data_IF_958119341520
#
_entry.id   IF_958119341520
#
_cell.length_a   1.000
_cell.length_b   1.000
_cell.length_c   1.000
_cell.angle_alpha   90.00
_cell.angle_beta   90.00
_cell.angle_gamma   90.00
#
_symmetry.space_group_name_H-M   'P 1'
#
loop_
_entity.id
_entity.type
_entity.pdbx_description
1 polymer ?
#
# COMPACT_ATOMS: atom_id res chain seq x y z
N UNK A 1 23.78 9.84 11.59
CA UNK A 1 23.81 8.77 10.98
C UNK A 1 24.05 8.63 9.76
N UNK A 2 24.61 8.60 8.44
CA UNK A 2 24.17 8.30 7.06
C UNK A 2 23.25 7.47 6.58
N UNK A 3 21.90 7.74 6.84
CA UNK A 3 21.21 6.24 6.19
C UNK A 3 21.05 6.38 4.96
N UNK A 4 21.90 6.96 4.14
CA UNK A 4 22.33 6.03 2.50
C UNK A 4 23.19 5.32 2.83
N UNK A 5 24.26 5.17 3.37
CA UNK A 5 24.47 3.75 3.36
C UNK A 5 24.02 2.48 4.87
N UNK A 6 22.89 3.03 5.15
CA UNK A 6 22.45 2.06 6.19
C UNK A 6 21.64 0.48 4.78
N UNK A 7 21.76 -0.98 5.45
CA UNK A 7 20.85 -1.73 4.68
C UNK A 7 19.57 -1.79 5.75
N UNK A 8 18.31 -2.53 4.87
CA UNK A 8 16.83 -2.22 5.38
C UNK A 8 16.38 -2.98 6.43
N UNK A 9 17.12 -3.41 7.10
CA UNK A 9 17.41 -4.33 8.29
C UNK A 9 17.65 -3.19 9.61
N UNK A 10 18.55 -2.51 9.64
CA UNK A 10 19.18 -1.01 10.26
C UNK A 10 18.38 -0.21 10.17
N UNK A 11 17.50 0.33 9.12
CA UNK A 11 16.93 1.54 9.07
C UNK A 11 15.38 1.02 9.47
N UNK A 12 14.75 -0.25 9.61
CA UNK A 12 13.57 -0.48 10.16
C UNK A 12 13.78 -0.27 11.63
N UNK A 13 15.09 -0.70 11.91
CA UNK A 13 14.81 -0.52 13.59
C UNK A 13 15.64 0.82 14.26
N UNK A 14 16.55 1.71 13.22
CA UNK A 14 16.67 2.86 14.15
C UNK A 14 16.16 3.98 13.41
N UNK A 15 15.22 4.37 12.01
CA UNK A 15 15.44 6.04 11.55
C UNK A 15 13.86 6.28 12.63
N UNK A 16 14.24 7.15 12.87
CA UNK A 16 13.13 8.25 13.62
C UNK A 16 13.16 8.21 15.26
N UNK A 17 14.33 6.98 15.43
CA UNK A 17 14.53 6.83 17.05
C UNK A 17 16.08 6.69 17.06
N UNK A 18 16.82 7.28 16.43
CA UNK A 18 18.51 7.06 16.48
C UNK A 18 18.96 7.86 17.66
N UNK A 19 18.06 8.66 18.49
CA UNK A 19 18.59 9.11 19.98
C UNK A 19 17.06 8.50 21.04
N UNK A 20 17.77 8.45 21.88
CA UNK A 20 16.38 8.40 23.06
C UNK A 20 15.75 9.03 23.21
N UNK A 21 14.34 8.68 23.67
CA UNK A 21 13.45 10.18 24.10
C UNK A 21 14.33 11.19 25.00
N UNK A 22 14.26 12.70 24.44
CA UNK A 22 14.90 13.75 25.24
C UNK A 22 14.70 14.20 26.48
N UNK A 23 13.29 13.25 27.05
CA UNK A 23 12.64 13.82 28.60
C UNK A 23 13.25 12.56 29.17
N UNK A 24 13.31 11.71 28.81
CA UNK A 24 13.13 10.40 30.07
C UNK A 24 14.43 9.08 29.68
N UNK A 25 14.93 9.33 28.55
CA UNK A 25 15.99 8.47 27.82
C UNK A 25 15.59 7.64 27.00
N UNK A 26 14.12 7.20 27.14
CA UNK A 26 13.81 5.81 27.04
C UNK A 26 13.93 5.34 25.85
N UNK A 27 14.56 4.15 25.41
CA UNK A 27 15.01 3.71 24.34
C UNK A 27 13.76 3.12 23.28
N UNK A 28 12.90 2.48 23.92
CA UNK A 28 11.47 2.49 23.11
C UNK A 28 10.92 3.74 22.87
N UNK A 29 10.00 3.32 21.72
CA UNK A 29 9.18 4.98 21.42
C UNK A 29 8.25 5.03 22.26
N UNK A 30 8.28 6.21 22.66
CA UNK A 30 6.79 6.71 23.99
C UNK A 30 5.80 6.68 22.96
N UNK A 31 4.36 6.05 23.77
CA UNK A 31 3.32 6.35 23.25
C UNK A 31 2.73 7.93 23.89
N UNK A 32 2.71 9.04 22.80
CA UNK A 32 2.06 10.32 23.02
C UNK A 32 0.88 9.97 22.87
N UNK A 33 0.14 9.36 24.03
CA UNK A 33 -1.55 9.61 23.93
C UNK A 33 -2.12 10.75 24.59
N UNK A 34 -1.79 11.83 23.60
CA UNK A 34 -2.26 13.33 24.08
C UNK A 34 -3.31 14.15 22.58
N UNK A 35 -3.80 15.17 23.09
CA UNK A 35 -5.08 15.78 22.13
C UNK A 35 -4.08 17.11 21.54
N UNK A 36 -3.34 17.67 22.59
CA UNK A 36 -3.04 18.94 22.80
C UNK A 36 -1.89 18.98 23.14
N UNK A 37 -1.23 20.31 22.85
CA UNK A 37 0.30 20.36 23.45
C UNK A 37 0.08 22.18 23.73
N UNK A 38 1.25 21.94 24.80
CA UNK A 38 1.08 23.44 25.31
C UNK A 38 1.47 24.29 25.01
N UNK A 39 1.65 25.41 24.43
CA UNK A 39 2.63 26.62 23.85
C UNK A 39 3.09 26.94 25.49
N UNK A 40 4.26 27.93 25.11
CA UNK A 40 5.23 29.00 25.72
C UNK A 40 4.35 29.94 26.08
N UNK A 41 4.08 30.94 25.42
CA UNK A 41 3.16 31.69 24.77
C UNK A 41 2.78 32.21 23.85
N UNK A 42 2.27 33.77 23.82
CA UNK A 42 0.97 33.98 22.71
C UNK A 42 1.70 33.57 21.12
N UNK A 43 2.99 34.40 21.28
CA UNK A 43 3.82 34.49 20.24
C UNK A 43 4.69 33.02 19.34
N UNK A 44 4.47 32.18 20.68
CA UNK A 44 5.14 30.82 20.21
C UNK A 44 3.69 30.10 19.67
N UNK A 45 2.59 30.30 20.12
CA UNK A 45 1.29 29.89 19.41
C UNK A 45 0.95 29.98 17.88
N UNK A 46 0.90 31.44 18.00
CA UNK A 46 1.41 32.31 16.69
C UNK A 46 2.19 31.82 15.32
N UNK A 47 3.38 31.38 15.76
CA UNK A 47 4.36 30.74 14.97
C UNK A 47 3.90 29.64 14.81
N UNK A 48 3.56 28.82 15.52
CA UNK A 48 2.96 27.26 15.37
C UNK A 48 1.84 27.69 14.21
N UNK A 49 0.93 28.41 14.38
CA UNK A 49 -0.11 27.98 13.28
C UNK A 49 0.22 28.85 12.22
N UNK A 50 1.50 29.98 12.00
CA UNK A 50 1.93 30.43 10.22
C UNK A 50 2.73 29.36 10.06
N UNK A 51 2.73 28.59 10.35
CA UNK A 51 3.88 28.02 9.81
C UNK A 51 5.69 28.34 10.13
N UNK A 52 5.51 29.33 10.71
CA UNK A 52 7.28 29.90 10.84
C UNK A 52 7.89 28.39 12.03
N UNK A 53 7.09 28.12 12.72
CA UNK A 53 7.98 27.78 13.44
C UNK A 53 7.51 26.07 13.87
N UNK A 54 8.56 24.74 13.59
CA UNK A 54 7.69 23.82 13.81
C UNK A 54 7.45 23.03 14.67
N UNK A 55 6.23 21.76 14.70
CA UNK A 55 6.52 21.11 15.87
C UNK A 55 4.94 21.15 16.42
N UNK A 56 4.86 20.85 17.49
CA UNK A 56 3.52 20.01 17.75
C UNK A 56 2.37 20.62 18.67
N UNK A 57 0.96 20.87 17.66
CA UNK A 57 0.26 21.76 18.10
C UNK A 57 -1.30 20.59 18.32
N UNK A 58 -1.39 19.92 17.64
CA UNK A 58 -2.71 18.73 18.05
C UNK A 58 -2.42 17.55 17.37
N UNK A 59 -2.98 16.42 18.22
CA UNK A 59 -2.47 15.28 17.79
C UNK A 59 -2.90 14.56 16.54
N UNK A 60 -4.01 15.21 16.16
CA UNK A 60 -4.83 14.84 14.47
C UNK A 60 -3.78 15.43 13.51
N UNK A 61 -3.18 16.56 13.89
CA UNK A 61 -2.30 17.09 12.52
C UNK A 61 -0.59 16.30 13.11
N UNK A 62 -0.48 16.14 14.01
CA UNK A 62 0.96 16.05 14.82
C UNK A 62 1.23 15.10 15.87
N UNK A 63 2.16 14.53 15.89
CA UNK A 63 2.49 13.09 17.35
C UNK A 63 3.71 12.23 16.94
N UNK A 64 4.38 12.61 18.31
CA UNK A 64 5.57 12.63 18.28
C UNK A 64 5.80 10.21 17.76
N UNK A 65 5.09 10.01 18.46
CA UNK A 65 5.01 8.32 17.97
C UNK A 65 4.28 8.27 16.15
N UNK A 66 3.45 9.13 16.03
CA UNK A 66 3.07 9.04 14.47
C UNK A 66 4.54 9.06 13.83
N UNK A 67 5.28 10.49 14.24
CA UNK A 67 6.40 10.39 13.75
C UNK A 67 7.36 9.81 12.57
N UNK A 68 7.78 8.79 14.14
CA UNK A 68 8.91 7.81 13.96
C UNK A 68 7.78 6.92 13.05
N UNK A 69 6.85 6.62 12.82
CA UNK A 69 6.33 5.34 12.00
C UNK A 69 6.06 6.17 10.38
N UNK A 70 6.27 7.54 10.48
CA UNK A 70 6.51 8.47 9.09
C UNK A 70 7.85 8.42 8.36
N UNK A 71 8.77 8.98 9.30
CA UNK A 71 10.01 8.80 9.21
C UNK A 71 10.53 7.55 8.69
N UNK A 72 10.49 6.48 9.53
CA UNK A 72 10.54 5.40 9.29
C UNK A 72 10.57 4.27 8.11
N UNK A 73 9.10 4.62 7.60
CA UNK A 73 8.36 4.16 6.03
C UNK A 73 9.24 4.68 5.14
N UNK A 74 9.32 6.07 5.32
CA UNK A 74 10.01 7.44 4.37
C UNK A 74 10.63 6.51 3.69
N UNK A 75 11.95 6.27 4.74
CA UNK A 75 13.65 5.93 4.83
C UNK A 75 13.59 4.29 4.01
N UNK A 76 12.65 3.67 4.50
CA UNK A 76 12.28 2.28 4.24
C UNK A 76 12.08 2.02 2.46
N UNK A 77 10.81 2.96 2.12
CA UNK A 77 10.79 3.20 0.79
C UNK A 77 11.46 4.15 -0.22
N UNK A 78 12.53 4.81 0.68
CA UNK A 78 13.49 5.86 -0.24
C UNK A 78 12.47 7.34 -0.53
N UNK A 79 11.76 7.59 -0.13
CA UNK A 79 11.12 9.03 0.22
C UNK A 79 11.32 10.11 1.00
N UNK A 80 11.04 11.32 0.57
CA UNK A 80 11.60 12.08 1.29
C UNK A 80 10.76 12.82 2.63
N UNK A 81 9.20 12.33 2.56
CA UNK A 81 8.32 12.42 3.58
C UNK A 81 7.36 11.29 3.65
N UNK A 82 6.69 11.13 4.62
CA UNK A 82 5.34 10.05 4.75
C UNK A 82 4.34 10.49 5.76
N UNK A 83 2.98 10.24 5.28
CA UNK A 83 2.21 10.63 6.46
C UNK A 83 0.95 9.65 7.30
N UNK A 84 1.29 9.33 7.91
CA UNK A 84 0.23 8.13 9.03
C UNK A 84 -1.12 8.61 8.99
N UNK A 85 -2.25 7.88 8.42
CA UNK A 85 -3.67 7.68 8.62
C UNK A 85 -4.21 6.78 9.32
N UNK A 86 -5.69 6.84 9.26
CA UNK A 86 -5.91 5.88 10.02
C UNK A 86 -6.52 4.59 9.23
N UNK A 87 -6.29 4.66 7.76
CA UNK A 87 -6.36 3.57 7.17
C UNK A 87 -6.04 3.25 5.69
N UNK A 88 -5.96 2.10 5.15
CA UNK A 88 -5.06 2.08 3.90
C UNK A 88 -5.98 2.38 3.00
N UNK A 89 -7.66 2.74 2.82
CA UNK A 89 -8.46 3.31 2.38
C UNK A 89 -8.26 5.32 2.10
N UNK A 90 -8.19 5.37 3.68
CA UNK A 90 -7.76 6.73 4.03
C UNK A 90 -6.85 7.25 3.41
N UNK A 91 -6.02 6.49 3.18
CA UNK A 91 -4.27 6.89 2.52
C UNK A 91 -4.78 6.67 0.57
N UNK A 92 -5.15 5.97 0.20
CA UNK A 92 -5.72 5.88 -1.11
C UNK A 92 -6.53 7.24 -1.51
N UNK A 93 -7.47 7.62 -0.37
CA UNK A 93 -8.34 8.56 -0.91
C UNK A 93 -7.48 10.12 -0.76
N UNK A 94 -6.74 10.52 0.05
CA UNK A 94 -5.78 11.45 0.08
C UNK A 94 -5.17 11.56 -0.67
N UNK A 95 -4.88 10.58 -1.33
CA UNK A 95 -3.46 10.83 -2.26
C UNK A 95 -4.15 11.48 -3.57
N UNK A 96 -5.30 10.43 -3.60
CA UNK A 96 -6.23 11.28 -5.01
C UNK A 96 -7.00 12.52 -4.52
N UNK A 97 -7.34 12.52 -3.65
CA UNK A 97 -8.30 13.96 -3.28
C UNK A 97 -7.29 15.00 -3.44
N UNK A 98 -6.16 14.58 -3.13
CA UNK A 98 -5.01 15.72 -2.82
C UNK A 98 -4.29 16.41 -4.23
N UNK A 99 -5.03 15.93 -5.46
CA UNK A 99 -3.82 16.39 -7.03
C UNK A 99 -5.47 16.18 -8.03
N UNK A 100 -6.48 16.00 -7.33
CA UNK A 100 -7.86 16.23 -8.01
C UNK A 100 -8.83 16.84 -7.53
N UNK A 101 -9.74 17.41 -8.81
CA UNK A 101 -11.21 17.71 -8.58
C UNK A 101 -12.08 17.37 -9.70
N UNK A 102 -13.13 17.96 -9.20
CA UNK A 102 -14.46 17.75 -10.43
C UNK A 102 -14.00 17.99 -11.71
N UNK A 103 -14.20 17.04 -12.56
CA UNK A 103 -13.63 17.56 -13.97
C UNK A 103 -12.61 16.54 -14.49
N UNK A 104 -11.44 15.98 -12.99
CA UNK A 104 -10.31 15.88 -13.70
C UNK A 104 -10.65 14.02 -13.89
N UNK A 105 -9.27 13.44 -14.35
CA UNK A 105 -9.56 11.81 -14.91
C UNK A 105 -8.63 11.10 -13.96
N UNK A 106 -8.46 9.89 -14.03
CA UNK A 106 -7.11 9.03 -13.31
C UNK A 106 -7.19 7.72 -14.44
N UNK A 107 -6.03 7.75 -14.90
CA UNK A 107 -6.23 5.71 -15.16
C UNK A 107 -5.46 5.03 -14.44
N UNK A 108 -6.29 4.00 -14.35
CA UNK A 108 -5.91 2.80 -13.41
C UNK A 108 -5.93 1.68 -13.98
N UNK A 109 -4.78 0.94 -13.45
CA UNK A 109 -4.78 -0.84 -13.51
C UNK A 109 -6.35 -1.09 -13.17
N UNK A 110 -6.95 -2.61 -13.78
CA UNK A 110 -8.08 -3.52 -13.27
C UNK A 110 -7.87 -3.89 -12.32
N UNK A 111 -6.90 -4.14 -12.24
CA UNK A 111 -6.06 -5.68 -11.23
C UNK A 111 -5.35 -4.94 -9.92
N UNK A 112 -6.92 -4.54 -9.14
CA UNK A 112 -6.39 -3.68 -7.81
C UNK A 112 -7.71 -4.24 -6.89
N UNK A 113 -6.93 -3.81 -5.25
CA UNK A 113 -7.80 -4.08 -4.28
C UNK A 113 -9.67 -3.47 -4.68
N UNK A 114 -10.13 -4.39 -4.38
CA UNK A 114 -11.93 -4.02 -4.64
C UNK A 114 -12.30 -2.69 -4.10
N UNK A 115 -11.28 -2.82 -3.02
CA UNK A 115 -12.28 -1.29 -2.42
C UNK A 115 -11.89 -0.41 -2.79
N UNK A 116 -10.43 -0.16 -3.30
CA UNK A 116 -9.85 1.14 -4.34
C UNK A 116 -10.52 0.89 -5.67
N UNK A 117 -11.14 -0.26 -6.22
CA UNK A 117 -12.12 -0.12 -7.62
C UNK A 117 -12.85 0.38 -7.03
N UNK A 118 -13.82 0.18 -6.02
CA UNK A 118 -15.25 1.00 -5.87
C UNK A 118 -14.98 2.53 -5.26
N UNK A 119 -14.13 2.73 -5.11
CA UNK A 119 -13.51 4.25 -4.95
C UNK A 119 -13.93 4.77 -5.94
N UNK A 120 -12.83 4.58 -6.90
CA UNK A 120 -12.41 5.17 -8.34
C UNK A 120 -14.04 4.89 -9.36
N UNK A 121 -14.62 3.87 -9.25
CA UNK A 121 -15.56 3.65 -10.30
C UNK A 121 -16.68 4.08 -9.75
N UNK A 122 -17.34 4.33 -8.29
CA UNK A 122 -18.61 4.59 -7.49
C UNK A 122 -18.67 5.66 -7.13
N UNK A 123 -17.80 5.95 -6.02
CA UNK A 123 -17.91 7.03 -5.51
C UNK A 123 -17.01 8.17 -6.23
N UNK A 124 -15.96 8.39 -6.76
CA UNK A 124 -15.62 9.38 -7.56
C UNK A 124 -16.38 9.91 -8.53
N UNK A 125 -16.83 9.42 -9.09
CA UNK A 125 -17.85 10.10 -10.26
C UNK A 125 -18.79 10.71 -9.97
N UNK A 126 -19.51 10.32 -8.54
CA UNK A 126 -19.90 11.73 -7.65
C UNK A 126 -19.58 12.70 -7.14
N UNK A 127 -18.90 12.59 -7.26
CA UNK A 127 -17.78 14.01 -6.91
C UNK A 127 -16.97 14.51 -8.48
N UNK A 128 -17.58 14.08 -9.38
CA UNK A 128 -17.27 14.21 -10.99
C UNK A 128 -15.94 14.29 -11.37
N UNK A 129 -14.87 12.98 -10.30
CA UNK A 129 -13.80 12.36 -10.95
C UNK A 129 -13.91 11.29 -11.67
N UNK A 130 -13.91 11.21 -13.13
CA UNK A 130 -13.76 9.76 -13.39
C UNK A 130 -12.16 9.17 -13.85
N UNK A 131 -12.78 7.78 -13.60
CA UNK A 131 -11.50 6.94 -13.97
C UNK A 131 -11.55 6.07 -15.06
N UNK A 132 -10.43 5.30 -16.00
CA UNK A 132 -10.31 4.57 -17.09
C UNK A 132 -9.68 3.69 -16.88
N UNK A 133 -9.80 2.06 -16.28
CA UNK A 133 -9.86 1.28 -16.08
C UNK A 133 -9.03 0.52 -17.28
N UNK A 134 -7.65 0.02 -17.09
CA UNK A 134 -7.08 -0.50 -18.13
C UNK A 134 -6.23 -1.98 -18.13
N UNK A 135 -5.78 -2.79 -18.46
CA UNK A 135 -4.76 -3.98 -18.33
C UNK A 135 -3.27 -3.27 -18.31
N UNK A 136 -3.00 -3.18 -17.47
CA UNK A 136 -1.58 -2.35 -17.05
C UNK A 136 -0.15 -3.39 -17.27
N UNK A 137 -0.62 -4.71 -17.75
CA UNK A 137 0.50 -5.74 -18.23
C UNK A 137 1.08 -5.27 -19.63
N UNK A 138 0.56 -4.53 -20.17
CA UNK A 138 0.28 -3.95 -21.40
C UNK A 138 0.29 -2.07 -21.60
N UNK A 139 1.58 -1.50 -21.06
CA UNK A 139 2.07 -0.25 -20.94
C UNK A 139 1.16 0.76 -22.46
N UNK A 140 1.31 -0.13 -23.49
CA UNK A 140 0.42 0.87 -24.63
C UNK A 140 -1.29 1.30 -24.50
N UNK A 141 -1.87 0.78 -23.22
CA UNK A 141 -2.76 0.49 -22.50
C UNK A 141 -3.17 1.94 -21.96
N UNK A 142 -2.03 1.73 -21.05
CA UNK A 142 -1.96 2.75 -20.01
C UNK A 142 -1.79 4.33 -20.70
N UNK A 143 -1.02 4.19 -21.85
CA UNK A 143 -0.51 5.47 -22.64
C UNK A 143 -2.27 6.03 -23.36
N UNK A 144 -2.73 5.14 -24.19
CA UNK A 144 -3.48 5.60 -24.73
C UNK A 144 -5.18 5.85 -23.76
N UNK A 145 -4.76 5.20 -22.86
CA UNK A 145 -6.25 5.70 -21.88
C UNK A 145 -5.94 7.57 -21.05
N UNK A 146 -4.85 7.83 -21.65
CA UNK A 146 -4.40 8.92 -21.00
C UNK A 146 -5.53 10.24 -21.60
N UNK A 147 -6.27 11.30 -20.87
CA UNK A 147 -6.89 12.26 -21.73
C UNK A 147 -5.88 13.52 -20.86
N UNK A 148 -6.41 14.61 -21.73
CA UNK A 148 -5.36 16.21 -20.94
C UNK A 148 -5.78 16.36 -19.73
N UNK A 149 -7.39 16.08 -19.38
CA UNK A 149 -7.53 16.34 -17.81
C UNK A 149 -7.25 14.82 -16.79
N UNK A 150 -6.09 14.00 -17.28
CA UNK A 150 -5.97 12.92 -16.53
C UNK A 150 -5.18 13.74 -15.34
N UNK A 151 -4.49 13.45 -14.09
CA UNK A 151 -3.95 13.52 -13.04
C UNK A 151 -3.10 12.85 -12.43
N UNK A 152 -3.44 11.44 -12.54
CA UNK A 152 -2.62 10.02 -12.21
C UNK A 152 -2.42 9.08 -12.78
N UNK A 153 -1.29 8.44 -12.61
CA UNK A 153 -1.75 7.05 -13.18
C UNK A 153 -1.68 5.89 -11.94
N UNK A 154 -2.51 5.45 -11.74
CA UNK A 154 -2.43 4.20 -10.64
C UNK A 154 -2.36 2.91 -11.00
N UNK A 155 -1.49 1.60 -10.52
CA UNK A 155 -1.20 0.59 -9.90
C UNK A 155 -0.84 0.17 -8.32
N UNK A 156 -0.59 -1.42 -8.27
CA UNK A 156 -0.50 -1.79 -7.26
C UNK A 156 1.16 -2.91 -7.88
N UNK A 157 1.71 -2.94 -6.75
CA UNK A 157 3.29 -3.44 -6.71
C UNK A 157 3.25 -4.83 -7.45
N UNK A 158 1.94 -5.27 -6.71
CA UNK A 158 1.62 -6.65 -6.84
C UNK A 158 0.23 -6.45 -6.64
N UNK A 159 -0.24 -6.79 -7.99
CA UNK A 159 -2.16 -6.98 -7.88
C UNK A 159 -2.82 -7.97 -7.62
N UNK A 160 -3.88 -7.33 -6.66
CA UNK A 160 -4.66 -8.24 -6.37
C UNK A 160 -6.19 -8.76 -7.01
N UNK A 161 -6.41 -9.87 -7.15
CA UNK A 161 -5.78 -10.95 -6.23
C UNK A 161 -4.96 -11.96 -7.07
N UNK A 162 -4.89 -11.84 -8.21
CA UNK A 162 -3.58 -13.11 -8.96
C UNK A 162 -2.11 -12.48 -8.80
N UNK A 163 -1.59 -11.63 -8.13
CA UNK A 163 -0.36 -11.09 -7.68
C UNK A 163 0.16 -10.92 -9.22
N UNK A 164 -0.80 -10.41 -10.06
CA UNK A 164 -0.17 -9.66 -11.82
C UNK A 164 0.95 -8.81 -11.34
N UNK A 165 2.46 -8.76 -12.40
CA UNK A 165 3.12 -7.82 -12.36
C UNK A 165 2.85 -7.00 -13.64
N UNK A 166 3.57 -5.40 -13.12
CA UNK A 166 3.36 -4.83 -14.83
C UNK A 166 4.71 -4.02 -14.77
N UNK A 167 5.18 -3.40 -15.86
CA UNK A 167 6.34 -2.87 -15.97
C UNK A 167 6.48 -1.51 -15.29
N UNK A 168 7.04 -1.43 -14.05
CA UNK A 168 6.76 -0.49 -13.13
C UNK A 168 7.47 0.79 -13.86
N UNK A 169 8.56 0.78 -13.99
CA UNK A 169 9.56 1.76 -14.89
C UNK A 169 8.64 2.33 -16.08
N UNK A 170 8.18 1.51 -17.20
CA UNK A 170 7.86 2.03 -18.00
C UNK A 170 6.67 3.08 -17.90
N UNK A 171 5.72 2.19 -17.14
CA UNK A 171 4.48 3.13 -16.91
C UNK A 171 4.97 4.51 -15.99
N UNK A 172 6.18 4.58 -15.90
CA UNK A 172 6.99 5.63 -14.81
C UNK A 172 7.22 6.48 -15.91
N UNK A 173 8.05 6.41 -17.49
CA UNK A 173 8.05 6.91 -18.05
C UNK A 173 7.27 7.39 -18.82
N UNK A 174 5.86 6.52 -19.07
CA UNK A 174 4.69 7.37 -20.04
C UNK A 174 4.10 8.22 -19.14
N UNK A 175 3.93 8.18 -17.51
CA UNK A 175 3.45 9.04 -17.07
C UNK A 175 4.60 10.67 -17.30
N UNK A 176 5.21 10.34 -16.52
CA UNK A 176 6.67 11.69 -16.96
C UNK A 176 6.52 12.09 -18.03
N UNK A 177 6.12 11.28 -19.25
CA UNK A 177 6.38 12.17 -20.48
C UNK A 177 4.71 12.87 -20.41
N UNK A 178 3.66 12.23 -19.57
CA UNK A 178 2.70 13.15 -19.91
C UNK A 178 2.44 14.09 -18.72
N UNK A 179 3.72 14.54 -18.19
CA UNK A 179 3.61 15.28 -16.75
C UNK A 179 2.60 14.82 -15.72
N UNK A 180 2.17 13.62 -15.73
CA UNK A 180 1.99 12.94 -14.39
C UNK A 180 2.17 12.60 -13.63
N UNK A 181 1.89 11.85 -12.04
CA UNK A 181 2.64 11.53 -11.30
C UNK A 181 2.59 9.82 -11.66
N UNK A 182 2.80 8.73 -11.19
CA UNK A 182 2.58 7.81 -10.91
C UNK A 182 2.48 7.12 -9.77
N UNK A 183 1.24 6.66 -9.08
CA UNK A 183 1.06 6.81 -7.84
C UNK A 183 0.59 4.63 -7.54
N UNK A 184 1.32 4.21 -6.72
CA UNK A 184 1.32 2.62 -6.71
C UNK A 184 1.14 2.71 -5.41
N UNK A 185 0.29 1.68 -5.20
CA UNK A 185 -0.01 0.92 -3.80
C UNK A 185 0.83 -0.42 -3.64
N UNK A 186 1.72 -0.26 -2.66
CA UNK A 186 2.55 -1.29 -2.30
C UNK A 186 2.95 -2.56 -0.70
N UNK A 187 1.32 -2.23 -0.65
CA UNK A 187 0.74 -3.09 0.32
C UNK A 187 1.36 -4.56 0.31
N UNK A 188 1.28 -4.95 -0.71
CA UNK A 188 1.90 -6.66 -0.63
C UNK A 188 3.04 -7.15 -1.22
N UNK A 189 3.84 -5.98 -2.44
CA UNK A 189 5.21 -6.68 -2.04
C UNK A 189 5.83 -5.84 -1.13
N UNK A 190 5.50 -4.76 -0.14
CA UNK A 190 5.79 -4.50 1.00
C UNK A 190 7.48 -3.03 0.73
N UNK A 191 8.06 -2.57 1.60
CA UNK A 191 9.49 -2.08 0.56
C UNK A 191 10.53 -3.08 0.88
N UNK A 192 10.42 -4.15 1.46
CA UNK A 192 11.55 -4.47 1.70
C UNK A 192 11.60 -5.67 0.44
N UNK A 193 10.68 -6.26 -0.45
CA UNK A 193 10.35 -6.61 -1.56
C UNK A 193 10.41 -6.12 -2.76
N UNK A 194 9.80 -4.84 -2.67
CA UNK A 194 10.09 -3.75 -3.72
C UNK A 194 9.96 -2.28 -3.09
N UNK A 195 10.94 -2.09 -4.05
CA UNK A 195 10.77 0.01 -3.73
C UNK A 195 10.43 0.77 -4.92
N UNK A 196 9.08 0.53 -4.85
CA UNK A 196 8.46 1.78 -6.15
C UNK A 196 9.04 2.95 -6.63
N UNK A 197 9.85 3.92 -5.66
CA UNK A 197 10.72 5.22 -6.28
C UNK A 197 11.68 4.57 -7.05
N UNK A 198 12.71 3.69 -6.44
CA UNK A 198 13.78 3.22 -7.43
C UNK A 198 13.33 3.22 -9.13
N UNK A 199 11.74 2.58 -9.25
CA UNK A 199 11.51 2.40 -10.59
C UNK A 199 10.92 3.67 -11.10
N UNK A 200 11.25 4.65 -10.57
CA UNK A 200 10.13 6.01 -11.23
C UNK A 200 8.71 6.33 -10.53
N UNK A 201 8.31 5.29 -9.68
CA UNK A 201 7.07 6.03 -8.82
C UNK A 201 7.42 7.36 -8.02
N UNK A 202 6.00 8.41 -8.22
CA UNK A 202 6.37 9.23 -7.08
C UNK A 202 5.56 9.42 -5.89
N UNK A 203 4.76 8.67 -5.82
CA UNK A 203 3.96 8.48 -4.28
C UNK A 203 3.83 6.93 -4.26
N UNK A 204 4.14 6.31 -3.34
CA UNK A 204 3.86 4.89 -2.87
C UNK A 204 2.98 5.63 -1.56
N UNK A 205 1.61 4.15 -1.99
CA UNK A 205 0.84 4.00 -1.03
C UNK A 205 0.97 2.92 -0.02
N UNK A 206 0.68 2.39 1.05
CA UNK A 206 0.73 1.33 2.32
C UNK A 206 -0.34 1.31 3.11
N UNK A 207 -1.69 0.27 2.82
CA UNK A 207 -2.36 -0.59 4.10
C UNK A 207 -1.16 -0.96 5.10
N UNK A 208 -1.06 -0.28 5.91
CA UNK A 208 0.05 -0.75 7.22
C UNK A 208 -0.82 -1.63 8.09
N UNK A 209 -1.79 -1.97 7.97
CA UNK A 209 -2.77 -2.89 8.32
C UNK A 209 -2.43 -4.34 8.19
N UNK A 210 -2.07 -4.70 7.00
CA UNK A 210 -1.17 -5.65 6.26
C UNK A 210 0.38 -6.02 6.67
N UNK A 211 1.29 -6.21 5.91
CA UNK A 211 2.48 -7.00 6.35
C UNK A 211 3.17 -5.73 7.11
N UNK A 212 3.14 -4.20 7.15
CA UNK A 212 3.71 -3.50 8.28
C UNK A 212 3.23 -3.83 9.49
N UNK A 213 1.73 -3.82 9.70
CA UNK A 213 1.59 -4.33 11.11
C UNK A 213 1.70 -5.92 11.25
N UNK A 214 1.58 -6.83 10.24
CA UNK A 214 1.49 -8.09 10.48
C UNK A 214 0.65 -9.42 11.18
N UNK A 215 0.16 -8.37 11.88
CA UNK A 215 -0.79 -9.38 13.46
C UNK A 215 -2.24 -9.33 13.41
N UNK A 216 -2.58 -8.19 12.50
CA UNK A 216 -4.44 -7.97 12.51
C UNK A 216 -4.78 -7.23 13.57
N UNK A 217 -3.59 -6.40 14.31
CA UNK A 217 -4.16 -6.10 15.77
C UNK A 217 -4.73 -4.44 15.13
N UNK A 218 -4.13 -3.49 14.17
CA UNK A 218 -4.10 -2.42 14.23
C UNK A 218 -4.69 -2.11 12.55
N UNK A 219 -5.37 -1.24 12.66
CA UNK A 219 -5.85 -0.46 11.25
C UNK A 219 -4.59 0.92 10.89
N UNK A 220 -4.29 0.77 9.86
CA UNK A 220 -3.44 2.16 9.67
C UNK A 220 -3.00 2.21 8.02
N UNK A 221 -3.39 3.43 7.36
CA UNK A 221 -2.43 3.62 6.42
C UNK A 221 -1.13 4.54 6.12
N UNK A 222 -0.09 4.49 5.18
CA UNK A 222 0.90 5.06 5.00
C UNK A 222 0.68 5.70 3.60
N UNK A 223 1.19 7.22 3.24
CA UNK A 223 1.03 7.59 2.11
C UNK A 223 2.72 7.99 1.98
N UNK A 224 3.63 7.60 1.37
CA UNK A 224 5.18 8.52 1.08
C UNK A 224 5.11 8.94 0.04
N UNK A 225 6.18 10.30 -0.37
CA UNK A 225 6.68 10.80 -1.67
C UNK A 225 7.77 10.86 -1.92
N UNK A 226 7.98 10.38 -3.13
CA UNK A 226 9.34 10.64 -3.51
C UNK A 226 10.18 11.61 -3.21
N UNK A 227 9.79 12.92 -3.32
CA UNK A 227 10.34 14.49 -3.25
C UNK A 227 10.48 14.65 -5.02
N UNK A 228 10.36 13.37 -6.47
CA UNK A 228 10.84 13.72 -7.25
C UNK A 228 10.28 14.43 -8.07
N UNK A 229 8.75 14.20 -8.68
CA UNK A 229 7.84 15.14 -9.18
C UNK A 229 7.58 16.69 -9.01
N UNK A 230 8.21 16.90 -10.27
CA UNK A 230 8.10 18.33 -10.21
C UNK A 230 6.91 18.72 -10.39
N UNK A 231 6.22 18.98 -9.54
CA UNK A 231 4.79 19.82 -9.30
C UNK A 231 4.25 21.09 -10.09
N UNK A 232 5.32 21.67 -10.09
CA UNK A 232 5.36 23.41 -11.01
C UNK A 232 5.89 23.22 -12.36
N UNK A 233 6.63 22.44 -12.61
CA UNK A 233 7.08 22.25 -13.91
C UNK A 233 5.86 21.31 -14.86
N UNK A 234 5.05 20.72 -14.17
CA UNK A 234 3.97 20.10 -14.75
C UNK A 234 2.59 21.09 -14.96
N UNK A 235 2.68 22.03 -14.36
CA UNK A 235 1.27 23.10 -14.40
C UNK A 235 -0.30 22.70 -14.11
N UNK A 236 -0.20 20.94 -13.88
CA UNK A 236 -1.63 20.69 -13.90
C UNK A 236 -2.32 20.64 -12.58
N UNK A 237 -0.91 20.99 -11.30
CA UNK A 237 -1.24 20.70 -10.12
C UNK A 237 -1.74 22.56 -9.08
N UNK A 238 -2.99 23.22 -9.68
CA UNK A 238 -2.66 24.80 -8.96
C UNK A 238 -2.83 24.12 -7.37
N UNK A 239 -3.32 23.04 -7.23
CA UNK A 239 -3.49 23.46 -5.43
C UNK A 239 -2.24 23.13 -4.58
N UNK A 240 -1.23 22.47 -4.95
CA UNK A 240 0.06 22.26 -4.96
C UNK A 240 0.86 23.91 -5.01
N UNK A 241 0.37 24.57 -6.13
CA UNK A 241 2.06 25.33 -7.39
C UNK A 241 1.08 26.48 -7.26
N UNK A 242 -0.28 27.19 -6.69
CA UNK A 242 -0.96 28.43 -6.60
C UNK A 242 -1.00 28.92 -4.99
N UNK A 243 -1.31 30.00 -4.84
CA UNK A 243 -1.25 30.56 -3.51
C UNK A 243 -2.55 29.68 -2.85
N UNK A 244 -2.56 29.23 -1.55
CA UNK A 244 -3.71 28.70 -0.96
C UNK A 244 -4.84 29.61 0.10
N UNK A 245 -5.82 29.95 -0.43
CA UNK A 245 -7.12 30.85 0.82
C UNK A 245 -6.77 30.50 1.96
N UNK A 246 -6.65 29.02 2.18
CA UNK A 246 -6.87 28.99 3.77
C UNK A 246 -5.64 28.58 4.78
N UNK A 247 -4.50 29.69 3.66
CA UNK A 247 -3.45 29.50 4.36
C UNK A 247 -2.58 30.93 3.92
N UNK A 248 -3.40 32.05 4.08
CA UNK A 248 -3.18 33.64 3.41
C UNK A 248 -2.07 33.69 2.20
N UNK A 249 -2.83 32.72 1.48
CA UNK A 249 -1.96 32.72 -0.27
C UNK A 249 -0.75 32.14 0.19
N UNK A 250 -0.19 31.20 0.79
CA UNK A 250 0.73 30.02 0.91
C UNK A 250 0.99 29.50 -0.37
N UNK A 251 2.15 28.97 -0.75
CA UNK A 251 1.78 28.22 -2.23
C UNK A 251 3.28 26.54 -1.07
N UNK A 252 2.34 25.74 -1.48
CA UNK A 252 2.75 24.07 -0.60
C UNK A 252 3.74 24.22 -1.47
N UNK A 253 4.22 24.27 -3.06
CA UNK A 253 5.33 23.98 -3.33
C UNK A 253 6.67 24.61 -2.80
N UNK A 254 6.41 25.98 -2.54
CA UNK A 254 7.12 26.97 -2.23
C UNK A 254 7.87 26.53 -1.07
N UNK A 255 6.88 26.76 0.02
CA UNK A 255 7.17 26.41 1.52
C UNK A 255 7.99 25.07 1.88
N UNK A 256 7.36 23.87 1.36
CA UNK A 256 7.47 22.55 1.44
C UNK A 256 8.76 21.57 0.55
N UNK A 257 9.05 23.11 -0.69
CA UNK A 257 9.68 21.85 -1.67
C UNK A 257 9.38 20.65 -2.21
N UNK A 258 10.38 19.86 -1.74
CA UNK A 258 9.78 18.49 -2.42
C UNK A 258 8.91 17.54 -1.44
N UNK A 259 8.39 18.15 -0.27
CA UNK A 259 7.58 17.45 0.66
C UNK A 259 5.70 18.13 0.89
N UNK A 260 6.00 18.69 -0.76
CA UNK A 260 5.05 20.05 -0.74
C UNK A 260 3.95 18.91 -0.57
N UNK A 261 3.63 17.63 -1.16
CA UNK A 261 2.62 16.63 -1.23
C UNK A 261 1.93 16.29 0.08
N UNK A 262 2.55 15.54 0.72
CA UNK A 262 2.76 15.31 1.87
C UNK A 262 2.61 16.36 2.87
N UNK A 263 3.06 17.55 3.03
CA UNK A 263 2.72 19.16 3.50
C UNK A 263 1.31 19.20 3.25
N UNK A 264 0.67 19.45 2.28
CA UNK A 264 -0.43 19.61 2.33
C UNK A 264 -1.80 18.53 2.01
N UNK A 265 -1.08 17.49 2.30
CA UNK A 265 -2.28 16.21 2.81
C UNK A 265 -2.64 16.69 4.26
N UNK A 266 -1.55 16.98 5.02
CA UNK A 266 -1.51 17.03 6.36
C UNK A 266 -2.26 18.31 6.75
N UNK A 267 -1.63 19.26 5.90
CA UNK A 267 -2.52 20.70 6.27
C UNK A 267 -3.78 20.60 6.05
N UNK A 268 -4.61 20.62 5.21
CA UNK A 268 -5.42 20.60 4.33
C UNK A 268 -6.69 19.31 4.55
N UNK A 269 -6.30 17.71 3.85
CA UNK A 269 -7.07 16.85 4.41
C UNK A 269 -7.25 16.16 5.07
N UNK A 270 -6.22 15.90 6.07
CA UNK A 270 -6.31 15.49 7.36
C UNK A 270 -6.59 16.41 8.00
N UNK A 271 -6.07 17.59 8.66
CA UNK A 271 -6.69 18.71 9.27
C UNK A 271 -8.51 18.57 9.26
N UNK A 272 -8.77 18.50 8.07
CA UNK A 272 -10.37 18.91 7.76
C UNK A 272 -11.27 17.86 7.60
N UNK A 273 -10.75 16.44 7.10
CA UNK A 273 -11.29 15.34 7.25
C UNK A 273 -11.40 14.05 8.46
N UNK A 274 -10.42 14.18 9.09
CA UNK A 274 -9.65 13.75 10.36
C UNK A 274 -9.71 12.48 10.59
N UNK A 275 -9.50 11.80 9.28
CA UNK A 275 -8.57 10.30 9.21
C UNK A 275 -7.39 10.20 10.04
N UNK A 276 -7.12 10.46 11.50
CA UNK A 276 -6.12 10.28 11.44
C UNK A 276 -5.99 9.29 12.39
N UNK A 277 -4.40 8.60 12.38
CA UNK A 277 -3.90 7.41 13.37
C UNK A 277 -4.56 7.57 14.40
N UNK A 278 -4.75 6.60 15.29
CA UNK A 278 -4.04 6.83 17.19
C UNK A 278 -2.76 6.62 17.22
N UNK A 279 -2.09 7.19 18.04
CA UNK A 279 -0.90 7.19 18.52
C UNK A 279 -0.49 5.66 19.04
N UNK A 280 -1.38 4.74 19.92
CA UNK A 280 -1.36 3.54 20.35
C UNK A 280 -1.20 2.87 19.04
N UNK A 281 -2.18 2.95 17.67
CA UNK A 281 -2.05 2.05 16.53
C UNK A 281 -0.61 1.70 15.85
N UNK A 282 -0.36 3.68 15.90
CA UNK A 282 1.14 4.01 15.35
C UNK A 282 2.04 3.32 16.05
N UNK A 283 2.48 2.56 17.38
CA UNK A 283 3.51 2.20 18.11
C UNK A 283 2.81 0.50 18.00
N UNK A 284 1.82 0.16 17.58
CA UNK A 284 1.66 -1.59 17.50
C UNK A 284 2.23 -1.73 15.92
N UNK A 285 2.18 -0.41 14.90
CA UNK A 285 2.94 -0.80 13.81
C UNK A 285 4.32 -0.94 13.48
N UNK A 286 4.69 0.16 14.39
CA UNK A 286 6.20 -0.04 14.68
C UNK A 286 6.79 -1.36 14.76
N UNK A 287 6.10 -1.58 15.57
CA UNK A 287 6.49 -3.01 16.28
C UNK A 287 6.26 -3.93 15.57
N UNK A 288 5.04 -3.86 14.85
CA UNK A 288 5.51 -5.02 12.98
C UNK A 288 6.11 -5.12 12.21
N UNK A 289 6.81 -3.43 12.21
CA UNK A 289 7.75 -2.82 11.43
C UNK A 289 8.88 -3.16 11.56
N UNK A 290 9.39 -3.15 12.54
CA UNK A 290 10.61 -3.59 13.36
C UNK A 290 11.24 -5.05 12.95
N UNK A 291 10.18 -5.86 12.74
CA UNK A 291 10.46 -7.35 12.60
C UNK A 291 9.76 -7.53 10.86
N UNK A 292 9.38 -6.38 9.84
CA UNK A 292 9.29 -6.80 8.91
C UNK A 292 10.04 -7.97 7.81
N UNK A 293 11.34 -7.81 7.61
CA UNK A 293 12.12 -8.05 7.16
C UNK A 293 12.13 -9.80 7.43
N UNK A 294 12.41 -9.62 8.73
CA UNK A 294 12.22 -11.64 8.93
C UNK A 294 11.13 -12.19 8.82
N UNK A 295 9.71 -11.25 8.73
CA UNK A 295 8.50 -12.15 8.68
C UNK A 295 8.28 -12.29 7.17
N UNK A 296 8.81 -11.51 6.53
CA UNK A 296 7.96 -11.38 4.57
C UNK A 296 9.57 -12.35 3.77
N UNK A 297 10.69 -12.37 4.38
CA UNK A 297 11.39 -13.34 4.29
C UNK A 297 11.13 -15.08 4.06
N UNK A 298 10.18 -15.04 5.66
CA UNK A 298 9.71 -16.20 6.26
C UNK A 298 8.18 -16.65 5.25
N UNK A 299 7.30 -15.76 5.09
CA UNK A 299 6.49 -15.46 4.45
C UNK A 299 6.49 -15.91 2.84
N UNK A 300 7.72 -15.49 2.34
CA UNK A 300 7.90 -16.04 0.56
C UNK A 300 8.38 -17.08 0.68
N UNK A 301 9.20 -17.56 1.69
CA UNK A 301 9.90 -18.95 1.64
C UNK A 301 8.75 -20.00 1.68
N UNK A 302 7.71 -20.00 2.87
CA UNK A 302 6.46 -20.76 2.84
C UNK A 302 5.73 -20.90 1.09
N UNK A 303 5.19 -19.44 0.63
CA UNK A 303 4.46 -19.19 -0.25
C UNK A 303 5.36 -20.44 -0.94
N UNK A 304 6.73 -20.11 -1.82
CA UNK A 304 7.10 -20.82 -2.62
C UNK A 304 6.87 -22.11 -2.83
N UNK A 305 7.33 -22.90 -1.37
CA UNK A 305 6.52 -24.31 -1.20
C UNK A 305 5.52 -24.63 -0.83
N UNK A 306 4.54 -23.84 -1.07
CA UNK A 306 3.28 -24.46 -1.21
C UNK A 306 2.96 -24.21 -2.58
N UNK A 307 3.19 -22.77 -3.20
CA UNK A 307 3.02 -22.89 -4.99
C UNK A 307 3.77 -24.00 -5.54
N UNK A 308 4.91 -24.40 -5.08
CA UNK A 308 5.82 -25.82 -5.59
C UNK A 308 4.37 -27.32 -5.39
N UNK A 309 4.37 -27.27 -3.88
CA UNK A 309 3.19 -28.27 -4.09
C UNK A 309 1.97 -28.56 -4.58
N UNK A 310 1.55 -26.87 -4.44
CA UNK A 310 0.21 -27.40 -5.52
C UNK A 310 0.16 -27.09 -7.00
N UNK A 311 1.22 -26.80 -7.52
CA UNK A 311 1.66 -27.32 -8.87
C UNK A 311 1.71 -28.33 -9.52
N UNK A 312 1.75 -29.28 -8.50
CA UNK A 312 2.41 -30.58 -8.53
C UNK A 312 0.90 -31.84 -8.30
N UNK A 313 -0.37 -30.61 -7.69
CA UNK A 313 -1.32 -31.86 -7.03
C UNK A 313 -2.25 -32.14 -8.39
N UNK A 314 -2.79 -33.27 -7.95
CA UNK A 314 -3.81 -33.53 -9.09
C UNK A 314 -5.07 -32.68 -9.02
N UNK A 315 -5.31 -32.50 -8.02
CA UNK A 315 -6.47 -31.71 -7.98
C UNK A 315 -6.47 -30.01 -8.09
N UNK A 316 -5.53 -29.63 -8.37
CA UNK A 316 -5.09 -28.59 -8.71
C UNK A 316 -4.91 -28.46 -10.39
N UNK A 317 -6.01 -27.23 -10.59
CA UNK A 317 -6.20 -26.94 -12.14
C UNK A 317 -4.83 -26.33 -12.49
N UNK A 318 -4.62 -25.04 -11.53
CA UNK A 318 -3.96 -23.73 -11.91
C UNK A 318 -3.58 -23.17 -10.88
N UNK A 319 -2.21 -22.79 -10.94
CA UNK A 319 -1.26 -21.76 -9.78
C UNK A 319 -1.67 -20.18 -10.29
N UNK A 320 -1.66 -19.23 -9.44
CA UNK A 320 -1.46 -17.74 -10.03
C UNK A 320 -0.12 -17.28 -9.11
N UNK A 321 0.92 -17.51 -9.47
CA UNK A 321 2.21 -16.94 -8.44
C UNK A 321 2.87 -16.47 -9.59
N UNK A 322 3.78 -15.14 -9.07
CA UNK A 322 4.75 -14.51 -10.45
C UNK A 322 5.82 -15.00 -10.28
N UNK A 323 6.33 -16.49 -9.62
CA UNK A 323 7.49 -16.85 -9.74
C UNK A 323 7.00 -18.18 -11.17
N UNK A 324 5.81 -18.52 -11.33
CA UNK A 324 6.07 -19.70 -12.68
C UNK A 324 5.69 -18.95 -13.60
N UNK A 325 6.62 -19.21 -15.09
CA UNK A 325 6.89 -18.69 -15.94
C UNK A 325 5.57 -18.76 -16.64
N UNK A 326 4.76 -19.31 -16.47
CA UNK A 326 3.65 -19.26 -17.67
C UNK A 326 2.31 -18.00 -16.62
N UNK A 327 2.71 -17.34 -15.56
CA UNK A 327 2.05 -16.05 -14.81
C UNK A 327 2.25 -14.76 -15.51
N UNK A 328 3.56 -14.85 -14.83
CA UNK A 328 4.60 -13.42 -15.60
C UNK A 328 5.75 -13.88 -16.77
N UNK A 329 6.01 -12.52 -17.07
CA UNK A 329 7.86 -12.31 -17.96
C UNK A 329 8.77 -12.87 -16.54
N UNK A 330 9.38 -13.72 -16.75
CA UNK A 330 10.64 -14.29 -15.84
C UNK A 330 11.55 -13.31 -15.73
N UNK A 331 11.61 -12.01 -16.76
CA UNK A 331 12.45 -11.00 -16.96
C UNK A 331 11.74 -9.55 -15.64
N UNK A 332 10.54 -9.61 -16.07
CA UNK A 332 10.33 -8.80 -15.04
C UNK A 332 10.24 -9.12 -13.94
N UNK A 333 9.88 -10.30 -13.39
CA UNK A 333 10.04 -11.11 -11.92
C UNK A 333 11.19 -10.69 -11.15
N UNK A 334 12.62 -10.75 -12.29
CA UNK A 334 13.57 -11.28 -11.74
C UNK A 334 14.31 -9.79 -11.39
N UNK A 335 13.81 -8.32 -12.89
CA UNK A 335 13.61 -7.35 -12.47
C UNK A 335 13.53 -6.37 -10.67
N UNK A 336 11.81 -7.05 -10.64
CA UNK A 336 11.27 -6.34 -9.21
C UNK A 336 11.39 -7.19 -8.21
N UNK A 337 11.40 -8.41 -8.34
CA UNK A 337 11.29 -9.17 -7.07
C UNK A 337 12.43 -10.54 -6.94
N UNK A 338 13.95 -10.05 -7.16
CA UNK A 338 14.65 -10.93 -6.78
C UNK A 338 14.98 -11.18 -5.48
N UNK A 339 13.96 -11.24 -4.27
CA UNK A 339 13.73 -11.79 -3.38
C UNK A 339 13.49 -12.68 -3.33
N UNK A 340 12.24 -12.89 -4.44
CA UNK A 340 10.99 -13.51 -4.12
C UNK A 340 9.78 -12.34 -4.19
N UNK A 341 8.54 -12.89 -4.68
CA UNK A 341 7.23 -12.41 -4.49
C UNK A 341 6.70 -12.97 -3.51
N UNK A 342 5.62 -11.77 -3.29
CA UNK A 342 4.61 -12.56 -2.06
C UNK A 342 4.61 -13.31 -1.44
N UNK A 343 3.25 -13.84 -0.62
CA UNK A 343 2.85 -14.98 -0.14
C UNK A 343 1.03 -14.66 0.24
N UNK A 344 0.67 -13.66 -0.73
CA UNK A 344 -0.90 -13.63 -0.97
C UNK A 344 -0.70 -14.29 -2.71
N UNK A 345 -1.28 -14.85 -3.07
CA UNK A 345 -1.89 -15.80 -4.57
C UNK A 345 -2.97 -15.93 -4.67
N UNK A 346 -3.42 -16.87 -6.05
CA UNK A 346 -4.57 -17.97 -5.90
C UNK A 346 -4.33 -18.81 -6.84
N UNK A 347 -5.26 -19.79 -6.59
CA UNK A 347 -4.72 -21.32 -7.06
C UNK A 347 -6.29 -21.76 -7.75
N UNK A 348 -6.67 -22.50 -8.39
CA UNK A 348 -8.06 -22.99 -8.69
C UNK A 348 -7.81 -24.70 -8.53
N UNK A 349 -8.89 -25.17 -8.03
CA UNK A 349 -9.36 -26.93 -8.10
C UNK A 349 -9.80 -27.34 -9.19
N UNK A 350 -9.73 -28.49 -9.10
CA UNK A 350 -10.81 -29.54 -10.32
C UNK A 350 -11.88 -29.39 -9.38
N UNK A 351 -12.76 -28.97 -10.32
CA UNK A 351 -14.57 -28.51 -9.65
C UNK A 351 -15.12 -27.52 -9.78
N UNK A 352 -15.86 -26.75 -9.09
CA UNK A 352 -16.32 -25.85 -9.31
C UNK A 352 -16.29 -25.12 -7.90
N UNK A 353 -17.82 -23.94 -7.06
CA UNK A 353 -17.60 -23.40 -5.97
C UNK A 353 -18.12 -24.88 -4.91
N UNK A 354 -18.67 -25.32 -5.14
CA UNK A 354 -18.60 -26.47 -4.22
C UNK A 354 -18.10 -27.21 -3.67
N UNK A 355 -16.53 -27.80 -4.93
CA UNK A 355 -15.12 -28.20 -3.95
C UNK A 355 -14.43 -27.18 -3.49
N UNK A 356 -14.48 -25.93 -3.90
CA UNK A 356 -13.77 -24.59 -2.93
C UNK A 356 -14.37 -24.96 -2.32
N UNK A 357 -15.41 -24.47 -2.16
CA UNK A 357 -16.04 -24.90 -0.29
C UNK A 357 -15.73 -25.78 0.61
N UNK A 358 -15.84 -26.71 -0.21
CA UNK A 358 -15.47 -28.03 1.07
C UNK A 358 -14.04 -28.40 1.04
N UNK A 359 -13.08 -27.87 0.04
CA UNK A 359 -11.65 -27.98 0.45
C UNK A 359 -11.24 -26.71 1.71
N UNK A 360 -12.08 -25.43 1.62
CA UNK A 360 -11.76 -24.39 2.37
C UNK A 360 -12.93 -24.93 4.03
N UNK A 361 -13.61 -25.59 4.06
CA UNK A 361 -14.30 -25.98 5.25
C UNK A 361 -13.70 -26.91 6.00
N UNK A 362 -12.71 -27.51 5.35
CA UNK A 362 -11.35 -28.72 5.97
C UNK A 362 -10.39 -28.36 6.10
N UNK A 363 -10.17 -26.88 6.22
CA UNK A 363 -8.79 -26.58 6.69
C UNK A 363 -8.94 -26.66 8.28
N UNK A 364 -7.93 -26.53 8.85
CA UNK A 364 -7.85 -26.45 10.18
C UNK A 364 -7.16 -25.87 10.83
N UNK A 365 -6.02 -25.09 10.27
CA UNK A 365 -4.71 -23.90 10.02
C UNK A 365 -5.09 -22.97 9.72
N UNK A 366 -5.01 -23.30 8.16
CA UNK A 366 -5.50 -21.65 7.50
C UNK A 366 -7.40 -21.18 8.06
N UNK A 367 -7.48 -19.61 8.63
CA UNK A 367 -8.61 -19.03 9.19
C UNK A 367 -9.30 -18.85 8.02
N UNK A 368 -10.43 -19.20 7.46
CA UNK A 368 -11.61 -18.35 6.37
C UNK A 368 -11.97 -16.70 6.95
N UNK A 369 -11.14 -15.84 6.38
CA UNK A 369 -11.40 -14.31 6.68
C UNK A 369 -11.13 -13.77 5.78
N UNK A 370 -11.55 -12.23 5.60
CA UNK A 370 -11.69 -11.23 4.50
C UNK A 370 -10.42 -10.07 5.35
N UNK A 371 -9.51 -11.07 5.23
CA UNK A 371 -8.11 -10.44 5.46
C UNK A 371 -7.05 -11.05 4.70
N UNK A 372 -5.83 -10.68 4.52
CA UNK A 372 -4.23 -11.14 4.17
C UNK A 372 -3.09 -10.87 5.15
N UNK A 373 -2.01 -11.28 4.73
CA UNK A 373 -0.89 -10.24 5.26
C UNK A 373 -0.48 -10.50 6.62
N UNK A 374 -1.52 -11.49 7.39
CA UNK A 374 -1.15 -12.11 8.83
C UNK A 374 -0.02 -12.77 9.04
N UNK A 375 0.48 -12.78 10.19
CA UNK A 375 1.63 -13.89 10.19
C UNK A 375 1.20 -15.65 10.76
N UNK A 376 -0.91 -15.51 10.83
CA UNK A 376 -1.04 -16.47 10.38
C UNK A 376 -1.52 -16.66 8.92
N UNK A 377 -1.42 -18.17 8.31
CA UNK A 377 -2.40 -18.77 7.25
C UNK A 377 -3.67 -18.48 7.25
N UNK A 378 -4.25 -17.83 5.74
CA UNK A 378 -5.71 -17.14 6.03
C UNK A 378 -5.77 -17.88 4.67
N UNK A 379 -6.88 -17.68 4.02
CA UNK A 379 -7.99 -18.37 3.23
C UNK A 379 -9.13 -17.63 2.89
N UNK A 380 -9.76 -17.80 1.86
CA UNK A 380 -11.06 -17.23 1.47
C UNK A 380 -11.37 -17.45 -0.18
N UNK A 381 -12.88 -17.54 -0.57
CA UNK A 381 -13.31 -18.34 -1.88
C UNK A 381 -13.58 -16.37 -2.57
N UNK A 382 -12.55 -15.92 -3.27
CA UNK A 382 -12.86 -14.61 -3.85
C UNK A 382 -14.20 -14.33 -4.47
N UNK A 383 -14.53 -15.12 -4.90
CA UNK A 383 -16.15 -15.54 -6.21
C UNK A 383 -17.35 -15.14 -4.82
N UNK A 384 -17.27 -15.97 -3.86
CA UNK A 384 -18.56 -15.60 -3.33
C UNK A 384 -18.39 -15.01 -2.05
N UNK A 385 -17.14 -13.53 -1.94
CA UNK A 385 -17.18 -12.98 -0.72
C UNK A 385 -16.67 -11.79 -1.00
N UNK A 386 -15.29 -11.69 -1.57
CA UNK A 386 -14.67 -10.17 -1.40
C UNK A 386 -14.99 -9.59 -2.78
N UNK A 387 -15.45 -10.43 -4.22
CA UNK A 387 -15.94 -10.34 -5.68
C UNK A 387 -17.44 -10.42 -5.78
N UNK A 388 -17.72 -10.60 -4.33
CA UNK A 388 -19.41 -11.32 -4.53
C UNK A 388 -20.55 -10.27 -5.59
N UNK A 389 -20.02 -8.77 -5.66
CA UNK A 389 -20.67 -7.79 -6.35
C UNK A 389 -20.56 -8.04 -7.75
N UNK A 390 -19.53 -8.81 -8.39
CA UNK A 390 -19.01 -8.80 -9.91
C UNK A 390 -20.06 -10.30 -10.37
N UNK A 391 -20.36 -10.01 -11.12
CA UNK A 391 -20.94 -10.86 -12.44
C UNK A 391 -19.87 -11.63 -12.87
N UNK A 392 -20.26 -12.99 -13.68
CA UNK A 392 -19.67 -14.22 -13.88
C UNK A 392 -18.00 -13.55 -15.45
N UNK A 393 -19.03 -12.31 -16.08
CA UNK A 393 -17.98 -12.36 -16.79
C UNK A 393 -17.26 -10.73 -16.39
N UNK A 394 -17.00 -10.27 -15.11
CA UNK A 394 -16.14 -9.48 -14.58
C UNK A 394 -15.64 -10.34 -13.70
N UNK A 395 -15.60 -11.43 -12.95
CA UNK A 395 -15.09 -11.95 -12.45
C UNK A 395 -14.09 -12.86 -13.73
N UNK A 396 -14.25 -13.25 -14.30
CA UNK A 396 -13.10 -14.02 -15.56
C UNK A 396 -12.58 -12.89 -15.78
N UNK A 397 -12.59 -11.41 -16.37
CA UNK A 397 -12.01 -10.58 -16.36
C UNK A 397 -10.95 -9.78 -15.11
N UNK A 398 -11.14 -10.10 -14.24
CA UNK A 398 -10.03 -10.12 -13.39
C UNK A 398 -9.67 -11.50 -13.08
N UNK A 399 -9.70 -12.34 -13.65
CA UNK A 399 -9.05 -13.64 -13.74
C UNK A 399 -9.56 -15.16 -12.60
N UNK A 400 -10.87 -14.50 -11.99
CA UNK A 400 -11.60 -15.35 -10.79
C UNK A 400 -12.54 -15.98 -11.49
N UNK A 401 -11.98 -17.13 -11.15
CA UNK A 401 -13.69 -18.47 -11.44
C UNK A 401 -14.04 -18.71 -10.36
N UNK A 402 -15.18 -19.72 -10.19
CA UNK A 402 -16.06 -20.44 -9.30
C UNK A 402 -15.33 -21.25 -8.43
N UNK A 403 -13.73 -21.76 -8.69
CA UNK A 403 -13.13 -22.94 -8.11
C UNK A 403 -11.97 -22.32 -7.62
N UNK A 404 -11.77 -20.84 -7.45
CA UNK A 404 -10.26 -20.21 -7.50
C UNK A 404 -10.74 -19.75 -5.93
N UNK A 405 -9.32 -20.08 -5.42
CA UNK A 405 -9.31 -19.87 -3.79
C UNK A 405 -7.91 -19.00 -3.80
N UNK A 406 -8.13 -18.05 -3.10
CA UNK A 406 -7.02 -16.79 -2.41
C UNK A 406 -6.23 -17.27 -0.97
N UNK A 407 -5.11 -17.76 -1.41
CA UNK A 407 -4.32 -18.02 -0.02
C UNK A 407 -3.43 -16.60 0.92
N UNK A 408 -3.40 -16.65 2.00
CA UNK A 408 -2.13 -15.79 2.48
C UNK A 408 -1.63 -16.60 3.39
N UNK A 409 -0.54 -16.74 2.87
CA UNK A 409 0.47 -17.94 3.61
C UNK A 409 1.31 -17.42 4.63
N UNK A 410 1.30 -17.62 5.58
CA UNK A 410 1.66 -17.12 7.29
C UNK A 410 3.17 -17.54 7.16
N UNK A 411 3.65 -17.50 8.55
CA UNK A 411 5.35 -18.42 8.70
C UNK A 411 4.70 -19.55 10.28
N UNK A 412 3.86 -19.97 9.74
CA UNK A 412 3.93 -21.60 10.34
C UNK A 412 4.99 -21.91 10.11
N UNK A 413 5.44 -23.13 10.67
CA UNK A 413 5.82 -24.34 9.90
C UNK A 413 5.75 -24.95 8.81
N UNK A 414 6.42 -25.20 7.57
CA UNK A 414 6.17 -25.47 6.20
C UNK A 414 5.32 -26.88 6.04
N UNK A 415 5.97 -27.66 7.13
CA UNK A 415 5.64 -29.25 7.07
C UNK A 415 3.99 -29.25 7.58
N UNK A 416 3.23 -28.67 8.34
CA UNK A 416 2.19 -28.13 8.90
C UNK A 416 0.81 -27.78 8.06
N UNK A 417 1.85 -26.30 7.63
CA UNK A 417 0.64 -25.96 6.33
C UNK A 417 0.76 -26.65 5.29
N UNK A 418 1.59 -27.79 4.62
CA UNK A 418 1.74 -28.98 3.36
C UNK A 418 0.20 -29.76 3.78
N UNK A 419 0.88 -30.23 5.03
CA UNK A 419 -0.22 -31.27 5.67
C UNK A 419 -1.92 -31.23 5.89
N UNK A 420 -1.66 -29.57 6.12
CA UNK A 420 -3.30 -28.94 6.39
C UNK A 420 -3.81 -29.53 4.69
N UNK A 421 -3.06 -28.77 3.80
CA UNK A 421 -3.80 -28.35 2.49
C UNK A 421 -3.70 -29.54 1.87
N UNK A 422 -2.91 -30.63 1.79
CA UNK A 422 -2.73 -32.23 1.59
C UNK A 422 -4.74 -32.43 1.94
N UNK A 423 -4.73 -32.78 3.31
CA UNK A 423 -5.90 -33.68 4.00
C UNK A 423 -7.19 -32.68 3.53
N UNK A 424 -6.71 -31.41 3.17
CA UNK A 424 -8.25 -30.26 2.65
C UNK A 424 -8.86 -30.68 1.20
N UNK A 425 -7.47 -30.72 0.57
CA UNK A 425 -7.69 -31.72 -0.80
C UNK A 425 -8.13 -32.93 -1.09
N UNK A 426 -8.00 -33.74 0.20
CA UNK A 426 -8.53 -35.15 -0.09
C UNK A 426 -9.50 -35.72 -0.02
N UNK A 427 -10.15 -34.35 0.50
CA UNK A 427 -12.17 -34.05 0.57
C UNK A 427 -12.91 -33.54 -0.10
N UNK A 428 -11.78 -33.22 -1.75
CA UNK A 428 -12.74 -32.60 -2.91
C UNK A 428 -12.48 -33.70 -4.28
#
# INVERSE_FOLDING_TARGET
>A
MDRTKLHFETLQLHVGQENPDPTTDARAVPIYQTTSYVFHDSAHAAARFSLEDSGNIYGRLTNPTQSVLEQRVAALEGGVSALAVASGAAAISYAFENITRTGDHIVAARTIYGGTYNLLAHTFPSRGIHTTFVDAEKPANVEQAIQPNTKAIFIEGLGNPNCTLVDIARIAEIAHCHQIPLLIDNTFATPYLLRPIEHGADIVIHSATKFIGGHGTSLGGIIVDSGKFDWKASGKFPQLTSPDPCYHGLCFADVAGPAAYITRIRAILLRDTGAAISPFNAFLLLQGLETLSLRVERHVENALKVVDFLQHHPKVKKVNHPSLPDHTSPALYQKYFPKGAGSIFTFEIQGGRTEAHRFIDHLEIFSLLANVADVKSLVIHPASTTHSQLNDQELAEQGITQSTIRLSIGTEHIEDLLADLSQALEQI
#
